data_IF_775258925939
#
_entry.id   IF_775258925939
#
_cell.length_a   1.000
_cell.length_b   1.000
_cell.length_c   1.000
_cell.angle_alpha   90.00
_cell.angle_beta   90.00
_cell.angle_gamma   90.00
#
_symmetry.space_group_name_H-M   'P 1'
#
loop_
_entity.id
_entity.type
_entity.pdbx_description
1 polymer ?
#
# COMPACT_ATOMS: atom_id res chain seq x y z
N UNK A 1 0.86 -2.45 -20.16
CA UNK A 1 1.10 -1.18 -20.29
C UNK A 1 0.71 -0.41 -21.78
N UNK A 2 -0.05 0.63 -21.72
CA UNK A 2 0.83 1.39 -23.02
C UNK A 2 1.50 2.82 -23.01
N UNK A 3 2.37 2.54 -23.52
CA UNK A 3 3.59 3.80 -23.04
C UNK A 3 3.26 5.11 -24.46
N UNK A 4 2.19 5.13 -24.61
CA UNK A 4 1.86 6.24 -26.16
C UNK A 4 1.16 7.12 -25.11
N UNK A 5 0.76 6.60 -23.42
CA UNK A 5 -0.30 7.91 -23.00
C UNK A 5 1.25 7.79 -21.29
N UNK A 6 0.59 9.29 -21.07
CA UNK A 6 1.43 10.22 -20.24
C UNK A 6 1.19 8.78 -18.92
N UNK A 7 2.33 8.81 -18.32
CA UNK A 7 2.48 8.35 -16.71
C UNK A 7 1.41 7.75 -16.08
N UNK A 8 0.69 8.72 -15.57
CA UNK A 8 -0.72 8.59 -14.57
C UNK A 8 -1.86 7.84 -15.60
N UNK A 9 -1.37 7.58 -16.67
CA UNK A 9 -2.51 6.58 -17.54
C UNK A 9 -1.62 5.36 -18.51
N UNK A 10 -0.79 5.34 -17.87
CA UNK A 10 -0.11 3.92 -18.75
C UNK A 10 -0.30 2.69 -18.47
N UNK A 11 -0.66 2.71 -17.12
CA UNK A 11 -0.96 1.38 -16.99
C UNK A 11 -2.55 1.30 -16.83
N UNK A 12 -3.36 0.78 -18.00
CA UNK A 12 -4.82 0.88 -18.47
C UNK A 12 -5.67 -0.25 -18.08
N UNK A 13 -4.80 -1.17 -17.14
CA UNK A 13 -5.84 -2.32 -15.86
C UNK A 13 -6.12 -1.68 -15.04
N UNK A 14 -7.82 -2.10 -15.71
CA UNK A 14 -9.32 -2.51 -14.15
C UNK A 14 -8.13 -1.69 -13.10
N UNK A 15 -8.82 -1.22 -12.21
CA UNK A 15 -8.85 -1.16 -10.94
C UNK A 15 -9.11 -2.52 -10.30
N UNK A 16 -8.67 -2.95 -9.54
CA UNK A 16 -8.93 -4.11 -8.99
C UNK A 16 -10.68 -4.33 -7.91
N UNK A 17 -11.03 -4.97 -7.58
CA UNK A 17 -12.24 -4.94 -6.20
C UNK A 17 -11.34 -4.62 -4.69
N UNK A 18 -11.67 -4.04 -3.70
CA UNK A 18 -10.86 -3.24 -3.07
C UNK A 18 -11.73 -4.12 -1.97
N UNK A 19 -11.03 -4.26 -0.72
CA UNK A 19 -11.69 -4.36 0.85
C UNK A 19 -10.84 -3.73 1.68
N UNK A 20 -11.27 -2.42 2.68
CA UNK A 20 -10.12 -1.51 3.10
C UNK A 20 -10.57 -1.76 4.41
N UNK A 21 -9.44 -1.91 4.86
CA UNK A 21 -9.55 -2.40 6.84
C UNK A 21 -8.85 -1.28 7.47
N UNK A 22 -8.88 -1.04 8.51
CA UNK A 22 -7.91 -0.48 9.98
C UNK A 22 -8.02 -1.03 11.15
N UNK A 23 -7.14 -0.56 12.11
CA UNK A 23 -7.21 -1.44 13.46
C UNK A 23 -8.28 -0.78 14.19
N UNK A 24 -9.11 -1.26 14.83
CA UNK A 24 -10.10 -0.87 15.67
C UNK A 24 -10.45 0.52 16.24
N UNK A 25 -9.31 0.82 17.04
CA UNK A 25 -9.04 2.21 17.23
C UNK A 25 -8.83 3.15 16.50
N UNK A 26 -9.11 3.22 15.46
CA UNK A 26 -9.03 4.07 14.13
C UNK A 26 -10.19 4.36 13.50
N UNK A 27 -11.03 3.59 13.65
CA UNK A 27 -12.38 3.21 12.50
C UNK A 27 -13.34 4.26 12.93
N UNK A 28 -13.22 5.65 13.92
CA UNK A 28 -13.84 6.47 13.54
C UNK A 28 -13.22 7.53 13.17
N UNK A 29 -12.28 7.54 12.47
CA UNK A 29 -11.13 8.81 11.46
C UNK A 29 -11.78 8.59 10.43
N UNK A 30 -12.48 9.61 9.93
CA UNK A 30 -12.87 10.11 8.62
C UNK A 30 -11.95 10.50 7.69
N UNK A 31 -11.83 9.25 6.56
CA UNK A 31 -10.99 9.67 5.30
C UNK A 31 -10.62 10.91 4.97
N UNK A 32 -12.02 11.72 4.70
CA UNK A 32 -11.79 13.01 4.35
C UNK A 32 -11.30 14.46 5.00
N UNK A 33 -10.48 13.63 6.44
CA UNK A 33 -9.40 14.38 6.93
C UNK A 33 -8.18 14.00 6.72
N UNK A 34 -7.64 12.98 6.09
CA UNK A 34 -7.03 12.67 5.69
C UNK A 34 -6.02 13.76 4.59
N UNK A 35 -4.58 14.17 5.01
CA UNK A 35 -3.88 15.42 3.95
C UNK A 35 -3.30 14.39 3.26
N UNK A 36 -2.13 13.22 4.09
CA UNK A 36 -1.53 12.44 2.82
C UNK A 36 -1.68 11.04 3.12
N UNK A 37 -1.40 10.42 2.04
CA UNK A 37 -1.10 8.83 2.07
C UNK A 37 0.17 8.34 1.51
N UNK A 38 0.70 7.38 2.63
CA UNK A 38 1.84 6.84 2.03
C UNK A 38 2.04 5.09 1.82
N UNK A 39 1.91 4.82 0.51
CA UNK A 39 1.69 4.06 0.11
C UNK A 39 3.20 3.06 0.03
N UNK A 40 3.04 1.58 0.93
CA UNK A 40 4.33 0.98 1.47
C UNK A 40 4.29 -0.34 0.45
N UNK A 41 5.20 -0.48 -0.60
CA UNK A 41 5.35 -1.45 -1.47
C UNK A 41 6.48 -2.33 -1.56
N UNK A 42 6.78 -3.66 -1.20
CA UNK A 42 7.89 -4.66 -1.57
C UNK A 42 8.57 -4.58 -2.58
N UNK A 43 9.29 -4.92 -3.36
CA UNK A 43 9.18 -5.61 -4.84
C UNK A 43 8.36 -6.73 -5.25
N UNK A 44 8.33 -7.33 -4.27
CA UNK A 44 7.93 -8.71 -4.63
C UNK A 44 6.31 -7.88 -4.41
N UNK A 45 5.92 -7.45 -3.95
CA UNK A 45 4.53 -7.05 -3.55
C UNK A 45 4.20 -6.17 -4.88
N UNK A 46 4.95 -5.52 -5.08
CA UNK A 46 4.52 -4.97 -6.59
C UNK A 46 4.46 -5.89 -7.64
N UNK A 47 5.64 -7.10 -7.70
CA UNK A 47 5.39 -7.89 -9.38
C UNK A 47 4.08 -8.46 -8.70
N UNK A 48 3.63 -8.63 -7.58
CA UNK A 48 2.33 -10.07 -7.24
C UNK A 48 1.15 -9.08 -7.99
N UNK A 49 1.02 -7.97 -7.04
CA UNK A 49 0.17 -6.53 -7.65
C UNK A 49 0.12 -6.60 -8.94
N UNK A 50 0.82 -6.19 -9.65
CA UNK A 50 0.71 -6.01 -11.36
C UNK A 50 -0.05 -7.45 -11.84
N UNK A 51 0.91 -8.13 -11.39
CA UNK A 51 0.54 -9.72 -12.01
C UNK A 51 -0.73 -10.10 -12.28
N UNK A 52 -1.94 -9.75 -10.93
CA UNK A 52 -2.98 -9.82 -10.44
C UNK A 52 -4.06 -8.93 -11.24
N UNK A 53 -3.39 -8.00 -11.78
CA UNK A 53 -4.28 -6.99 -12.95
C UNK A 53 -3.88 -7.39 -14.34
N UNK A 54 -2.92 -8.37 -14.72
CA UNK A 54 -2.33 -8.43 -16.14
C UNK A 54 -1.42 -7.36 -16.61
N UNK A 55 -0.20 -7.50 -15.62
CA UNK A 55 0.69 -5.90 -16.24
C UNK A 55 1.54 -6.57 -15.93
N UNK A 56 2.42 -6.44 -16.61
CA UNK A 56 4.34 -6.71 -15.66
C UNK A 56 4.62 -5.86 -15.09
N UNK A 57 5.33 -5.78 -14.21
CA UNK A 57 5.86 -4.75 -13.18
C UNK A 57 7.52 -4.57 -14.39
N UNK A 58 7.75 -3.23 -14.42
CA UNK A 58 8.84 -2.61 -14.92
C UNK A 58 9.33 -1.76 -14.18
N UNK A 59 10.46 -2.71 -13.17
CA UNK A 59 11.31 -0.91 -12.32
C UNK A 59 12.25 -0.66 -13.01
N UNK A 60 13.16 -0.30 -14.14
CA UNK A 60 13.56 0.82 -14.65
C UNK A 60 12.43 1.98 -15.03
N UNK A 61 10.91 1.58 -15.03
CA UNK A 61 10.23 2.68 -15.41
C UNK A 61 8.92 2.50 -14.66
N UNK A 62 9.18 3.04 -12.57
CA UNK A 62 8.45 2.66 -11.93
C UNK A 62 7.57 3.82 -11.57
N UNK A 63 7.55 4.96 -12.39
CA UNK A 63 6.25 6.08 -12.75
C UNK A 63 5.04 5.60 -12.25
N UNK A 64 4.28 5.12 -13.66
CA UNK A 64 3.56 4.90 -14.04
C UNK A 64 2.70 3.76 -12.97
N UNK A 65 3.41 2.73 -12.36
CA UNK A 65 2.99 2.20 -11.45
C UNK A 65 2.76 2.82 -10.01
N UNK A 66 3.25 3.70 -9.76
CA UNK A 66 3.24 4.81 -8.74
C UNK A 66 1.85 5.68 -8.80
N UNK A 67 1.54 5.91 -10.10
CA UNK A 67 0.46 6.51 -9.96
C UNK A 67 -0.76 4.97 -10.41
N UNK A 68 -0.80 4.43 -10.84
CA UNK A 68 -1.47 3.43 -10.13
C UNK A 68 -1.85 3.06 -8.85
N UNK A 69 -1.07 3.00 -8.05
CA UNK A 69 -0.76 2.77 -6.93
C UNK A 69 -1.70 3.90 -6.29
N UNK A 70 -1.52 4.46 -6.18
CA UNK A 70 -2.42 6.24 -5.96
C UNK A 70 -3.39 6.13 -6.52
N UNK A 71 -4.20 5.46 -7.67
CA UNK A 71 -5.46 4.87 -7.97
C UNK A 71 -5.90 3.84 -7.32
N UNK A 72 -5.50 2.96 -7.10
CA UNK A 72 -6.03 1.64 -6.19
C UNK A 72 -6.18 2.41 -4.86
N UNK A 73 -5.50 3.33 -4.26
CA UNK A 73 -5.62 3.45 -3.01
C UNK A 73 -6.75 4.73 -3.10
N UNK A 74 -6.26 5.58 -3.88
CA UNK A 74 -7.27 6.92 -3.77
C UNK A 74 -8.85 6.04 -4.09
N UNK A 75 -9.23 5.31 -4.97
CA UNK A 75 -10.46 4.42 -5.42
C UNK A 75 -11.16 3.69 -3.99
N UNK A 76 -10.20 3.04 -3.20
CA UNK A 76 -10.59 2.43 -2.08
C UNK A 76 -10.86 2.74 -0.86
N UNK A 77 -9.83 4.46 -0.37
CA UNK A 77 -10.07 5.15 0.74
C UNK A 77 -11.51 6.16 0.39
N UNK A 78 -11.25 6.76 -0.56
CA UNK A 78 -12.17 8.25 -1.02
C UNK A 78 -13.41 7.80 -2.18
N UNK A 79 -13.41 6.16 -2.47
CA UNK A 79 -14.26 5.95 -3.61
C UNK A 79 -13.88 6.94 -4.55
N UNK A 80 -12.81 7.81 -4.91
CA UNK A 80 -12.64 8.40 -6.22
C UNK A 80 -11.15 8.27 -6.75
N UNK A 81 -10.78 7.37 -7.85
CA UNK A 81 -9.40 6.92 -8.24
C UNK A 81 -8.26 8.50 -8.44
N UNK A 82 -9.07 9.75 -8.88
CA UNK A 82 -8.17 11.36 -8.54
C UNK A 82 -8.40 11.73 -7.57
N UNK A 83 -8.41 10.91 -6.29
CA UNK A 83 -8.24 11.98 -5.34
C UNK A 83 -7.01 12.42 -4.77
N UNK A 84 -5.65 11.21 -5.46
CA UNK A 84 -4.65 11.61 -4.27
C UNK A 84 -3.81 12.28 -5.76
N UNK A 85 -3.07 12.60 -5.86
CA UNK A 85 -1.44 13.33 -6.37
C UNK A 85 -0.39 12.91 -5.84
N UNK A 86 0.42 12.43 -6.93
CA UNK A 86 1.89 12.25 -6.41
C UNK A 86 2.83 13.16 -5.66
N UNK A 87 2.94 12.72 -4.51
CA UNK A 87 4.23 13.80 -4.23
C UNK A 87 5.40 13.90 -4.17
N UNK A 88 5.64 12.38 -3.74
CA UNK A 88 6.98 12.00 -3.75
C UNK A 88 7.50 10.19 -3.52
N UNK A 89 8.41 9.92 -3.79
CA UNK A 89 8.66 8.44 -3.94
C UNK A 89 10.05 8.09 -3.04
N UNK A 90 10.36 7.67 -2.25
CA UNK A 90 11.54 7.33 -1.62
C UNK A 90 11.91 5.71 -1.58
N UNK A 91 13.08 5.18 -1.94
CA UNK A 91 13.07 3.68 -1.68
C UNK A 91 14.15 3.59 -0.15
N UNK A 92 13.77 2.62 0.23
CA UNK A 92 14.56 1.82 1.30
C UNK A 92 14.88 0.53 1.10
N UNK A 93 16.13 0.34 0.73
CA UNK A 93 16.32 -2.01 0.43
C UNK A 93 15.70 -2.10 -0.94
N UNK A 94 14.32 -2.69 -0.62
CA UNK A 94 13.36 -3.72 -1.28
C UNK A 94 12.09 -2.93 -1.22
N UNK A 95 11.63 -2.00 -0.68
CA UNK A 95 10.71 -1.21 -0.21
C UNK A 95 10.53 0.42 -0.80
N UNK A 96 9.50 0.66 -1.79
CA UNK A 96 8.91 1.79 -1.99
C UNK A 96 8.13 2.62 -0.85
N UNK A 97 8.35 3.83 -0.95
CA UNK A 97 7.48 4.73 -0.10
C UNK A 97 6.86 5.81 -0.92
N UNK A 98 5.67 5.45 -1.32
CA UNK A 98 5.37 6.35 -2.56
C UNK A 98 4.29 7.19 -1.72
N UNK A 99 4.41 8.70 -1.12
CA UNK A 99 3.98 9.54 -1.04
C UNK A 99 3.32 10.35 -1.82
N UNK A 100 1.57 10.62 -1.41
CA UNK A 100 0.54 11.03 -2.08
C UNK A 100 0.23 12.13 -1.15
N UNK A 101 -0.35 13.41 -2.03
CA UNK A 101 -1.15 14.80 -1.41
C UNK A 101 -2.75 14.38 -1.99
N UNK A 102 -3.26 14.61 -0.77
CA UNK A 102 -4.98 14.57 -1.15
C UNK A 102 -5.57 15.97 -1.84
N UNK A 103 -6.29 15.94 -3.22
CA UNK A 103 -6.56 16.79 -3.86
C UNK A 103 -6.89 17.99 -2.78
N UNK A 104 -8.46 17.63 -2.32
CA UNK A 104 -9.11 18.54 -1.77
C UNK A 104 -8.06 19.19 -0.58
N UNK A 105 -7.02 18.62 -0.10
CA UNK A 105 -6.22 19.42 0.97
C UNK A 105 -5.17 20.13 0.12
N UNK A 106 -4.75 19.96 -1.00
CA UNK A 106 -3.66 20.57 -1.81
C UNK A 106 -5.05 21.90 -2.24
N UNK A 107 -5.86 21.78 -2.82
CA UNK A 107 -6.78 23.01 -3.09
C UNK A 107 -6.99 23.37 -1.58
N UNK A 108 -7.35 23.23 -0.42
CA UNK A 108 -7.66 23.98 0.60
C UNK A 108 -6.33 25.16 1.17
N UNK A 109 -5.05 24.17 0.92
CA UNK A 109 -3.84 24.40 1.00
C UNK A 109 -3.59 26.00 -0.15
N UNK A 110 -3.49 25.61 -1.46
CA UNK A 110 -3.26 26.69 -2.23
C UNK A 110 -4.82 27.87 -1.65
N UNK A 111 -5.97 27.61 -1.35
CA UNK A 111 -6.70 28.63 -1.00
C UNK A 111 -6.57 29.58 0.35
N UNK A 112 -5.26 29.11 1.10
CA UNK A 112 -4.46 29.81 2.61
C UNK A 112 -5.36 29.15 3.65
N UNK A 113 -6.01 28.71 3.25
CA UNK A 113 -6.29 27.50 4.74
C UNK A 113 -5.24 26.63 5.65
N UNK A 114 -5.12 27.12 6.77
CA UNK A 114 -4.38 26.22 7.46
C UNK A 114 -4.65 24.96 8.33
N UNK A 115 -4.31 23.62 8.29
CA UNK A 115 -5.01 23.02 8.76
C UNK A 115 -3.58 21.91 9.40
N UNK A 116 -3.95 20.83 10.32
CA UNK A 116 -3.25 19.64 10.69
C UNK A 116 -2.79 18.86 9.56
N UNK A 117 -1.59 18.22 9.37
CA UNK A 117 -1.37 17.06 9.43
C UNK A 117 -1.79 16.05 9.47
N UNK A 118 -2.60 15.15 8.88
CA UNK A 118 -3.02 13.82 8.74
C UNK A 118 -2.38 13.17 7.51
N UNK A 119 -1.39 12.35 8.44
CA UNK A 119 -0.57 11.39 7.34
C UNK A 119 -1.05 9.83 7.86
N UNK A 120 -1.49 9.21 6.94
CA UNK A 120 -1.86 7.67 7.27
C UNK A 120 -0.81 7.16 6.33
N UNK A 121 -0.18 5.56 6.67
CA UNK A 121 0.63 4.66 5.98
C UNK A 121 -0.42 3.95 5.71
N UNK A 122 -0.24 3.19 4.23
CA UNK A 122 -1.47 2.36 3.64
C UNK A 122 -0.32 1.28 3.22
N UNK A 123 -0.70 -0.33 3.45
CA UNK A 123 -0.05 -1.50 3.19
C UNK A 123 -1.47 -2.02 2.58
N UNK A 124 -0.98 -2.59 0.94
CA UNK A 124 -1.33 -3.13 0.18
C UNK A 124 -1.11 -4.74 0.09
N UNK A 125 -1.89 -5.64 0.69
CA UNK A 125 -1.99 -6.97 1.14
C UNK A 125 -1.61 -7.39 -0.73
N UNK A 126 -0.83 -9.06 -0.46
CA UNK A 126 -0.38 -9.67 -1.49
C UNK A 126 -1.76 -10.16 -2.12
N UNK A 127 -2.26 -10.38 -3.43
CA UNK A 127 -3.34 -10.46 -4.17
C UNK A 127 -3.66 -12.41 -3.61
N UNK A 128 -4.66 -12.47 -2.75
CA UNK A 128 -5.54 -13.93 -3.13
C UNK A 128 -6.10 -14.12 -4.27
N UNK A 129 -6.00 -15.43 -5.10
CA UNK A 129 -7.21 -15.31 -6.21
C UNK A 129 -8.20 -15.49 -5.73
N UNK A 130 -9.63 -14.70 -6.86
CA UNK A 130 -10.76 -14.94 -6.55
C UNK A 130 -10.97 -13.85 -5.16
N UNK A 131 -10.47 -13.47 -4.64
CA UNK A 131 -10.35 -12.50 -3.47
C UNK A 131 -10.69 -10.93 -3.36
N UNK A 132 -11.08 -9.95 -3.12
CA UNK A 132 -10.63 -8.33 -3.53
C UNK A 132 -9.21 -7.87 -3.10
N UNK A 133 -8.62 -7.35 -3.21
CA UNK A 133 -7.43 -6.43 -3.46
C UNK A 133 -7.57 -5.83 -1.62
N UNK A 134 -7.06 -6.73 -0.61
CA UNK A 134 -7.30 -5.87 0.71
C UNK A 134 -6.24 -5.03 0.74
N UNK A 135 -6.52 -3.51 1.02
CA UNK A 135 -5.93 -2.53 1.98
C UNK A 135 -6.38 -2.26 3.17
N UNK A 136 -5.12 -1.95 4.16
CA UNK A 136 -4.91 -1.51 5.17
C UNK A 136 -4.43 -0.55 5.52
N UNK A 137 -4.92 0.12 6.46
CA UNK A 137 -4.25 1.95 6.95
C UNK A 137 -3.97 1.82 8.10
N UNK A 138 -3.72 2.91 8.89
CA UNK A 138 -3.12 3.18 9.79
C UNK A 138 -2.36 4.49 9.96
N UNK A 139 -2.56 5.68 11.08
CA UNK A 139 -1.60 6.65 11.29
C UNK A 139 -0.58 6.53 10.87
N UNK A 140 0.47 7.33 10.53
CA UNK A 140 1.56 7.28 9.91
C UNK A 140 2.36 7.70 11.09
N UNK A 141 3.69 7.04 11.37
CA UNK A 141 4.82 6.78 12.12
C UNK A 141 5.23 8.28 12.14
N UNK A 142 5.73 8.82 13.32
CA UNK A 142 6.19 10.32 13.78
C UNK A 142 7.21 10.88 12.86
N UNK A 143 8.10 9.56 12.10
CA UNK A 143 9.05 9.83 11.09
C UNK A 143 8.74 10.02 9.82
N UNK A 144 7.99 9.35 9.10
CA UNK A 144 6.87 9.44 8.04
C UNK A 144 6.55 11.12 7.97
N UNK A 145 5.69 11.17 9.17
CA UNK A 145 5.35 12.57 9.08
C UNK A 145 5.90 13.73 9.29
N UNK A 146 7.05 13.57 9.76
CA UNK A 146 8.39 14.60 9.27
C UNK A 146 8.76 14.55 7.83
N UNK A 147 9.00 13.17 7.56
CA UNK A 147 9.54 13.26 6.10
C UNK A 147 8.44 14.22 5.59
N UNK A 148 7.21 13.80 5.21
CA UNK A 148 6.43 14.62 4.45
C UNK A 148 6.03 15.87 4.68
N UNK A 149 6.04 16.42 6.19
CA UNK A 149 6.58 17.48 6.14
C UNK A 149 7.97 18.65 5.33
N UNK A 150 8.86 17.72 5.20
CA UNK A 150 9.91 18.31 4.42
C UNK A 150 9.75 18.06 3.03
N UNK A 151 8.97 17.49 2.49
CA UNK A 151 8.50 17.04 1.06
C UNK A 151 7.86 18.15 0.90
N UNK A 152 6.54 18.71 1.51
CA UNK A 152 5.78 19.94 1.43
C UNK A 152 6.64 21.34 1.37
N UNK A 153 7.79 21.25 2.13
CA UNK A 153 8.36 22.65 1.52
C UNK A 153 9.80 22.59 0.64
N UNK A 154 9.26 21.61 0.18
CA UNK A 154 10.50 21.76 -0.65
C UNK A 154 9.36 22.03 -2.27
N UNK A 155 10.11 22.66 -3.61
CA UNK A 155 9.63 22.26 -5.29
C UNK A 155 9.77 21.30 -5.36
N UNK A 156 8.80 20.67 -6.36
CA UNK A 156 8.19 19.16 -6.98
C UNK A 156 9.84 19.02 -7.70
N UNK A 157 10.52 17.72 -7.13
CA UNK A 157 11.45 17.43 -8.07
C UNK A 157 11.70 16.05 -7.87
N UNK A 158 11.06 14.99 -8.59
CA UNK A 158 10.83 13.51 -8.03
C UNK A 158 10.81 12.89 -9.53
N UNK A 159 10.77 13.60 -10.87
CA UNK A 159 11.01 13.35 -12.30
C UNK A 159 11.98 13.51 -12.76
N UNK A 160 13.09 14.34 -12.14
CA UNK A 160 14.22 14.53 -12.76
C UNK A 160 15.80 14.18 -12.30
N UNK A 161 15.44 13.31 -10.81
CA UNK A 161 16.35 12.78 -10.06
C UNK A 161 16.60 11.22 -10.46
N UNK A 162 17.56 10.75 -10.89
CA UNK A 162 18.54 9.65 -11.44
C UNK A 162 17.88 8.81 -9.82
N UNK A 163 18.01 7.59 -10.31
CA UNK A 163 17.43 6.56 -8.90
C UNK A 163 18.24 6.55 -7.49
N UNK A 164 19.11 7.30 -8.07
CA UNK A 164 20.58 7.08 -6.52
C UNK A 164 19.98 8.50 -5.71
N UNK A 165 19.36 9.43 -6.45
CA UNK A 165 19.05 11.31 -5.74
C UNK A 165 18.25 10.96 -4.41
N UNK A 166 17.08 10.38 -4.72
CA UNK A 166 16.59 10.34 -3.90
C UNK A 166 16.59 9.98 -2.13
N UNK A 167 17.84 9.67 -2.56
CA UNK A 167 18.80 9.43 -1.08
C UNK A 167 19.24 10.17 -0.36
N UNK A 168 18.60 11.97 -0.45
CA UNK A 168 19.51 12.80 0.43
C UNK A 168 18.44 13.16 1.37
N UNK A 169 18.74 12.34 2.72
CA UNK A 169 17.61 12.30 3.95
C UNK A 169 18.38 10.89 4.62
N UNK A 170 18.27 10.08 4.13
CA UNK A 170 18.25 8.23 4.31
C UNK A 170 18.93 8.09 5.45
N UNK A 171 19.67 8.64 6.19
CA UNK A 171 20.40 8.39 7.17
C UNK A 171 19.94 7.88 8.63
N UNK A 172 18.40 8.06 8.44
CA UNK A 172 17.80 8.08 9.48
C UNK A 172 16.79 6.84 9.46
N UNK A 173 16.17 5.93 8.24
CA UNK A 173 15.84 5.34 8.35
C UNK A 173 16.68 3.90 8.51
N UNK A 174 17.51 4.06 8.26
CA UNK A 174 18.72 3.21 8.04
C UNK A 174 18.68 1.84 9.55
N UNK A 175 18.48 2.34 10.66
CA UNK A 175 18.50 2.06 12.02
C UNK A 175 16.98 1.87 12.85
N UNK A 176 15.96 1.72 11.64
CA UNK A 176 14.87 1.58 12.41
C UNK A 176 14.95 -0.03 12.04
N UNK A 177 14.41 -0.94 13.01
CA UNK A 177 14.59 -2.43 13.12
C UNK A 177 12.62 -2.43 12.12
N UNK A 178 13.13 -2.74 10.98
CA UNK A 178 11.58 -3.03 10.37
C UNK A 178 10.99 -4.45 10.05
N UNK A 179 11.00 -4.68 11.22
CA UNK A 179 10.71 -6.46 11.39
C UNK A 179 9.11 -6.07 11.65
N UNK A 180 8.64 -5.85 10.18
CA UNK A 180 7.16 -6.50 10.07
C UNK A 180 7.38 -8.56 9.58
N UNK A 181 6.88 -8.83 11.17
CA UNK A 181 6.95 -10.49 11.18
C UNK A 181 6.01 -10.83 9.49
N UNK A 182 6.27 -11.82 8.47
CA UNK A 182 5.93 -12.18 7.83
C UNK A 182 5.96 -14.20 9.10
N UNK A 183 4.59 -13.26 9.55
CA UNK A 183 3.63 -14.71 10.33
C UNK A 183 3.17 -15.37 8.90
N UNK A 184 3.20 -16.16 8.58
CA UNK A 184 2.25 -17.66 7.67
C UNK A 184 1.39 -17.91 9.07
N UNK A 185 -0.09 -17.76 9.00
CA UNK A 185 -0.62 -19.36 9.94
C UNK A 185 -0.57 -20.34 9.87
N UNK A 186 0.33 -21.00 10.46
CA UNK A 186 0.27 -22.83 10.19
C UNK A 186 -0.82 -23.42 10.19
N UNK A 187 -1.57 -23.90 8.94
CA UNK A 187 -2.47 -24.80 8.75
C UNK A 187 -1.98 -25.74 10.00
N UNK A 188 -2.91 -25.92 11.04
CA UNK A 188 -2.90 -26.98 11.41
C UNK A 188 -3.65 -28.22 10.62
N UNK A 189 -3.62 -29.05 10.74
CA UNK A 189 -4.03 -30.35 10.05
C UNK A 189 -4.67 -30.98 10.87
N UNK A 190 -6.26 -31.25 11.32
CA UNK A 190 -6.75 -32.50 12.77
C UNK A 190 -6.90 -33.35 11.57
N UNK A 191 -5.89 -34.63 11.49
CA UNK A 191 -6.43 -35.36 10.39
C UNK A 191 -7.74 -36.27 11.67
N UNK A 192 -8.86 -36.63 11.37
CA UNK A 192 -9.35 -37.53 12.38
C UNK A 192 -9.52 -38.77 11.26
N UNK A 193 -8.82 -39.78 11.63
CA UNK A 193 -8.98 -41.07 11.41
C UNK A 193 -10.22 -41.57 12.14
N UNK A 194 -11.42 -41.82 12.25
CA UNK A 194 -11.93 -42.72 12.71
C UNK A 194 -12.46 -43.84 11.72
N UNK A 195 -11.54 -45.14 12.18
CA UNK A 195 -11.77 -46.65 11.69
C UNK A 195 -12.77 -47.24 12.21
N UNK A 196 -13.95 -47.50 11.38
CA UNK A 196 -14.66 -48.32 11.32
C UNK A 196 -14.21 -49.77 11.64
N UNK A 197 -14.57 -50.47 12.61
CA UNK A 197 -13.95 -51.88 12.31
C UNK A 197 -15.29 -52.68 13.41
N UNK A 198 -16.18 -53.39 13.17
CA UNK A 198 -17.16 -54.95 13.63
C UNK A 198 -16.50 -55.46 13.99
N UNK A 199 -16.89 -55.96 14.92
CA UNK A 199 -16.76 -57.86 14.72
C UNK A 199 -16.53 -58.68 16.26
N UNK A 200 -17.99 -59.09 16.66
CA UNK A 200 -18.44 -60.31 17.67
C UNK A 200 -17.34 -60.90 18.67
N UNK A 201 -17.33 -61.13 19.80
CA UNK A 201 -17.57 -62.14 20.91
C UNK A 201 -18.15 -61.99 21.96
N UNK A 202 -18.93 -63.35 22.02
CA UNK A 202 -19.41 -63.89 23.26
C UNK A 202 -19.33 -65.19 23.24
N UNK A 203 -19.00 -66.49 23.61
CA UNK A 203 -19.53 -66.40 25.24
C UNK A 203 -19.22 -66.80 26.45
N UNK A 204 -19.95 -67.34 27.60
CA UNK A 204 -19.74 -67.99 28.73
C UNK A 204 -18.58 -68.05 29.12
N UNK A 205 -19.20 -68.56 31.12
CA UNK A 205 -19.79 -69.71 31.58
C UNK A 205 -21.34 -68.56 32.32
#
# INVERSE_FOLDING_TARGET
MDRSLGDSNAVTAPIPELNVTTEDQHKDMSPANFTHVIVQVSDYRQKAIMQSVGVEYLSNFPTPFWYYYGKIVAKGIYGNEKQLRLLNCTRVRTREFISFTNATFADRKAAGKVMPLNVVEVDILKPRPGEPLQLFWKPARGIITQRVKHCESLPFNCASREPHSCNAGVENLEHLDLSASDHEPKETTSTNQGQENTDDKMPAP
#
